data_IF_199523255019
#
_entry.id   IF_199523255019
#
_cell.length_a   1.000
_cell.length_b   1.000
_cell.length_c   1.000
_cell.angle_alpha   90.00
_cell.angle_beta   90.00
_cell.angle_gamma   90.00
#
_symmetry.space_group_name_H-M   'P 1'
#
loop_
_entity.id
_entity.type
_entity.pdbx_description
1 polymer ?
#
# COMPACT_ATOMS: atom_id res chain seq x y z
N UNK A 1 18.05 12.83 1.34
CA UNK A 1 16.71 12.50 0.65
C UNK A 1 15.31 12.46 1.60
N UNK A 2 14.17 13.01 1.58
CA UNK A 2 13.01 11.91 2.27
C UNK A 2 12.33 10.45 1.67
N UNK A 3 12.10 9.56 3.16
CA UNK A 3 11.40 8.64 2.90
C UNK A 3 10.39 8.49 2.54
N UNK A 4 9.49 6.91 1.92
CA UNK A 4 8.16 7.01 1.62
C UNK A 4 7.73 6.05 2.09
N UNK A 5 6.83 5.68 2.50
CA UNK A 5 5.71 4.27 2.87
C UNK A 5 4.59 4.47 1.83
N UNK A 6 4.74 3.37 0.38
CA UNK A 6 4.02 3.48 -0.45
C UNK A 6 3.02 2.14 0.41
N UNK A 7 1.07 2.61 0.94
CA UNK A 7 0.81 2.07 1.47
C UNK A 7 -0.36 1.30 0.30
N UNK A 8 -0.63 0.19 0.23
CA UNK A 8 -1.97 -0.55 0.03
C UNK A 8 -3.03 -0.16 0.89
N UNK A 9 -4.54 -0.18 0.27
CA UNK A 9 -5.70 0.12 0.83
C UNK A 9 -6.59 -0.75 1.39
N UNK A 10 -6.64 -1.75 0.43
CA UNK A 10 -7.32 -3.34 1.23
C UNK A 10 -6.85 -4.11 1.34
N UNK A 11 -7.07 -5.15 2.38
CA UNK A 11 -6.39 -6.02 3.34
C UNK A 11 -4.65 -5.48 4.04
N UNK A 12 -4.96 -4.11 4.05
CA UNK A 12 -3.54 -3.39 4.78
C UNK A 12 -4.18 -1.95 5.24
N UNK A 13 -4.44 -1.07 5.03
CA UNK A 13 -5.09 0.25 5.90
C UNK A 13 -6.58 -0.08 6.76
N UNK A 14 -7.49 -1.22 5.88
CA UNK A 14 -9.00 -1.63 5.89
C UNK A 14 -8.92 -3.09 5.57
N UNK A 15 -10.11 -3.59 6.08
CA UNK A 15 -10.17 -4.77 5.95
C UNK A 15 -10.50 -5.31 4.59
N UNK A 16 -10.25 -6.43 3.75
CA UNK A 16 -10.97 -6.41 2.81
C UNK A 16 -11.60 -7.31 2.80
N UNK A 17 -13.30 -7.24 1.30
CA UNK A 17 -13.97 -8.00 1.87
C UNK A 17 -14.22 -9.02 0.67
N UNK A 18 -15.19 -10.35 0.65
CA UNK A 18 -14.79 -11.25 0.12
C UNK A 18 -15.15 -11.18 -1.44
N UNK A 19 -15.80 -9.74 -2.06
CA UNK A 19 -16.05 -9.11 -3.28
C UNK A 19 -15.27 -8.58 -3.48
N UNK A 20 -13.89 -8.32 -2.90
CA UNK A 20 -13.00 -6.89 -3.09
C UNK A 20 -13.65 -5.78 -3.42
N UNK A 21 -14.36 -5.36 -3.04
CA UNK A 21 -15.07 -3.86 -3.89
C UNK A 21 -15.50 -3.17 -2.19
N UNK A 22 -15.15 -2.53 -1.58
CA UNK A 22 -15.73 -1.33 -0.70
C UNK A 22 -16.13 -0.15 -0.92
N UNK A 23 -17.18 -0.52 -1.66
CA UNK A 23 -17.98 1.04 -2.53
C UNK A 23 -18.89 1.41 -0.91
N UNK A 24 -19.28 0.73 0.25
CA UNK A 24 -20.47 1.50 1.13
C UNK A 24 -19.70 1.11 2.56
N UNK A 25 -19.95 2.18 3.06
CA UNK A 25 -20.10 2.52 4.46
C UNK A 25 -20.25 0.75 5.50
N UNK A 26 -20.89 0.59 5.50
CA UNK A 26 -21.40 -0.59 6.00
C UNK A 26 -19.98 -2.15 5.61
N UNK A 27 -19.31 -2.08 4.55
CA UNK A 27 -18.38 -2.73 3.99
C UNK A 27 -16.70 -2.35 4.98
N UNK A 28 -16.88 -0.60 5.01
CA UNK A 28 -15.51 -0.51 5.59
C UNK A 28 -14.72 -0.75 7.15
N UNK A 29 -14.20 -1.40 7.31
CA UNK A 29 -13.72 -1.95 8.58
C UNK A 29 -12.62 -1.64 8.61
N UNK A 30 -11.73 -0.49 8.95
CA UNK A 30 -10.27 -0.20 9.32
C UNK A 30 -9.51 -1.38 10.22
N UNK A 31 -7.98 -1.38 9.37
CA UNK A 31 -7.44 -2.74 9.72
C UNK A 31 -6.97 -2.71 11.30
N UNK A 32 -6.91 -3.54 12.45
CA UNK A 32 -6.59 -3.79 13.72
C UNK A 32 -5.77 -2.81 14.07
N UNK A 33 -5.20 -2.12 14.72
CA UNK A 33 -4.46 -1.04 15.38
C UNK A 33 -3.86 -0.29 14.23
N UNK A 34 -3.84 0.25 12.87
CA UNK A 34 -3.45 0.76 11.96
C UNK A 34 -3.56 2.47 13.04
N UNK A 35 -4.95 3.05 13.16
CA UNK A 35 -4.87 4.18 13.69
C UNK A 35 -3.78 4.81 14.55
N UNK A 36 -3.38 3.77 15.82
CA UNK A 36 -2.13 3.83 16.60
C UNK A 36 -1.19 3.68 16.22
N UNK A 37 -0.89 2.98 15.31
CA UNK A 37 0.71 2.13 15.08
C UNK A 37 1.12 3.41 13.94
N UNK A 38 0.38 2.96 13.02
CA UNK A 38 0.84 4.20 11.58
C UNK A 38 0.84 5.70 12.00
N UNK A 39 -0.16 6.01 13.03
CA UNK A 39 0.04 7.62 13.61
C UNK A 39 0.91 7.89 14.49
N UNK A 40 1.73 6.52 14.77
CA UNK A 40 2.77 6.60 16.02
C UNK A 40 4.05 6.70 14.41
N UNK A 41 3.93 6.46 13.69
CA UNK A 41 4.82 6.12 12.56
C UNK A 41 5.02 7.48 12.05
N UNK A 42 3.36 7.92 11.57
CA UNK A 42 3.47 9.56 10.97
C UNK A 42 4.01 10.70 12.11
N UNK A 43 4.02 10.32 13.22
CA UNK A 43 4.80 11.24 14.01
C UNK A 43 5.82 11.00 14.59
N UNK A 44 6.23 9.81 14.74
CA UNK A 44 7.51 9.43 15.20
C UNK A 44 8.55 9.01 14.50
N UNK A 45 8.50 9.35 13.08
CA UNK A 45 9.74 8.56 12.23
C UNK A 45 9.76 9.53 10.79
N UNK A 46 10.65 9.47 10.01
CA UNK A 46 10.80 10.32 9.12
C UNK A 46 10.58 9.64 7.69
N UNK A 47 8.80 9.56 7.56
CA UNK A 47 8.54 8.88 6.55
C UNK A 47 7.07 9.72 5.66
N UNK A 48 7.18 10.37 4.69
CA UNK A 48 5.92 10.31 4.07
C UNK A 48 4.88 9.37 3.89
N UNK A 49 3.86 9.25 3.63
CA UNK A 49 2.94 8.24 3.46
C UNK A 49 2.23 8.77 2.26
N UNK A 50 1.81 7.87 1.11
CA UNK A 50 0.73 7.60 0.79
C UNK A 50 0.29 6.66 -0.10
N UNK A 51 -0.90 6.39 -0.48
CA UNK A 51 -1.88 5.56 -0.60
C UNK A 51 -1.83 5.17 -2.06
N UNK A 52 -1.80 3.85 -2.29
CA UNK A 52 -1.41 3.11 -3.72
C UNK A 52 -2.30 2.21 -3.67
N UNK A 53 -3.19 2.06 -4.17
CA UNK A 53 -4.28 1.10 -4.90
C UNK A 53 -5.39 0.59 -6.02
N UNK A 54 -4.96 -0.85 -6.20
CA UNK A 54 -5.62 -0.98 -7.59
C UNK A 54 -7.65 -1.60 -7.49
N UNK A 55 -7.99 -0.83 -8.30
CA UNK A 55 -9.48 -1.08 -7.74
C UNK A 55 -10.04 -0.95 -9.30
N UNK A 56 -9.86 -2.51 -8.97
CA UNK A 56 -10.59 -3.39 -10.55
C UNK A 56 -12.16 -3.13 -10.82
N UNK A 57 -12.32 -2.71 -12.15
CA UNK A 57 -13.04 -1.98 -12.98
C UNK A 57 -13.85 -0.80 -12.25
N UNK A 58 -13.28 -0.14 -11.17
CA UNK A 58 -13.99 1.21 -10.62
C UNK A 58 -14.42 2.33 -11.83
N UNK A 59 -15.31 2.98 -11.46
CA UNK A 59 -16.31 3.55 -12.73
C UNK A 59 -17.34 2.27 -13.58
N UNK A 60 -17.13 1.20 -13.51
CA UNK A 60 -18.00 0.34 -14.07
C UNK A 60 -19.57 0.58 -13.48
N UNK A 61 -20.71 0.22 -14.02
CA UNK A 61 -21.92 -0.21 -13.29
C UNK A 61 -22.11 -1.22 -11.92
N UNK A 62 -21.19 -1.91 -11.82
CA UNK A 62 -20.77 -3.17 -10.85
C UNK A 62 -19.67 -2.51 -9.99
N UNK A 63 -19.39 -1.35 -10.71
CA UNK A 63 -18.82 -0.48 -9.39
C UNK A 63 -18.34 1.12 -9.32
N UNK A 64 -19.76 1.61 -8.85
CA UNK A 64 -19.85 3.15 -8.80
C UNK A 64 -18.99 3.78 -8.44
N UNK A 65 -18.00 4.80 -9.29
CA UNK A 65 -17.21 5.97 -8.33
C UNK A 65 -17.49 6.60 -7.72
N UNK A 66 -18.44 7.49 -7.77
CA UNK A 66 -19.03 7.90 -6.85
C UNK A 66 -19.46 7.32 -5.60
N UNK A 67 -19.94 6.09 -5.06
CA UNK A 67 -19.66 5.21 -4.31
C UNK A 67 -18.51 5.18 -3.96
N UNK A 68 -17.76 4.30 -4.28
CA UNK A 68 -16.43 4.43 -3.99
C UNK A 68 -15.74 6.14 -3.35
N UNK A 69 -16.00 6.75 -4.54
CA UNK A 69 -15.09 7.95 -3.81
C UNK A 69 -15.69 8.67 -2.44
N UNK A 70 -17.00 8.67 -2.04
CA UNK A 70 -18.17 9.17 -1.24
C UNK A 70 -16.72 8.11 -0.04
N UNK A 71 -17.10 6.80 -0.14
CA UNK A 71 -15.97 5.46 1.03
C UNK A 71 -14.86 6.05 1.28
N UNK A 72 -13.54 6.97 0.04
CA UNK A 72 -12.44 6.59 0.38
C UNK A 72 -12.20 7.93 0.48
N UNK A 73 -13.15 9.17 0.32
CA UNK A 73 -13.43 10.29 1.12
C UNK A 73 -13.49 9.92 2.55
N UNK A 74 -14.20 9.43 2.87
CA UNK A 74 -14.58 8.95 4.29
C UNK A 74 -12.88 8.62 5.08
N UNK A 75 -12.30 7.50 4.29
CA UNK A 75 -11.47 7.14 4.50
C UNK A 75 -10.27 8.00 5.12
N UNK A 76 -9.68 9.04 3.63
CA UNK A 76 -8.84 9.91 4.45
C UNK A 76 -8.75 10.98 5.12
N UNK A 77 -10.23 11.35 5.16
CA UNK A 77 -10.58 12.54 5.81
C UNK A 77 -10.53 11.68 7.51
N UNK A 78 -10.71 10.32 7.70
CA UNK A 78 -10.68 9.94 9.22
C UNK A 78 -9.17 9.53 9.69
N UNK A 79 -8.43 9.14 8.46
CA UNK A 79 -6.95 9.43 8.80
C UNK A 79 -6.28 10.63 8.74
N UNK A 80 -6.83 11.65 8.28
CA UNK A 80 -6.44 12.75 8.82
C UNK A 80 -6.54 13.72 10.03
N UNK A 81 -7.71 13.10 10.51
CA UNK A 81 -8.69 13.32 11.97
C UNK A 81 -7.61 12.62 12.76
N UNK A 82 -6.63 11.64 12.48
CA UNK A 82 -5.61 11.26 13.77
C UNK A 82 -4.71 11.86 13.49
N UNK A 83 -4.57 13.02 13.12
CA UNK A 83 -3.05 13.74 12.17
C UNK A 83 -2.00 12.66 11.16
N UNK A 84 -2.98 11.37 10.93
CA UNK A 84 -2.40 10.65 9.68
C UNK A 84 -2.49 11.33 8.27
N UNK A 85 -1.41 11.97 7.45
CA UNK A 85 -1.74 12.44 6.41
C UNK A 85 -1.00 11.82 5.39
N UNK A 86 -1.79 11.96 4.07
CA UNK A 86 -1.12 10.75 2.73
C UNK A 86 -0.60 12.37 1.59
N UNK A 87 0.29 12.13 1.60
CA UNK A 87 1.10 13.07 0.11
C UNK A 87 0.87 12.93 -0.62
N UNK A 88 0.08 11.91 -1.28
CA UNK A 88 -0.50 11.34 -2.41
C UNK A 88 -1.90 10.11 -2.07
N UNK A 89 -2.99 9.98 -3.14
CA UNK A 89 -3.61 8.75 -2.60
C UNK A 89 -3.62 8.66 -4.75
N UNK A 90 -2.86 7.38 -4.84
CA UNK A 90 -2.64 6.98 -6.21
C UNK A 90 -3.26 5.27 -6.07
N UNK A 91 -4.50 5.60 -7.62
CA UNK A 91 -5.49 4.71 -7.57
C UNK A 91 -5.61 4.35 -9.16
N UNK A 92 -5.36 2.86 -9.47
CA UNK A 92 -5.69 2.44 -10.83
C UNK A 92 -7.12 2.19 -10.83
N UNK A 93 -7.80 2.27 -11.93
CA UNK A 93 -8.83 1.69 -12.16
C UNK A 93 -8.91 0.54 -12.90
N UNK A 94 -7.84 0.14 -13.59
CA UNK A 94 -8.11 -0.74 -14.64
C UNK A 94 -7.80 -2.87 -14.12
N UNK A 95 -8.28 -3.73 -15.22
CA UNK A 95 -8.36 -4.88 -14.55
C UNK A 95 -6.74 -5.02 -14.98
N UNK A 96 -6.28 -6.50 -14.46
CA UNK A 96 -4.99 -7.27 -14.54
C UNK A 96 -5.32 -7.52 -16.24
N UNK A 97 -5.77 -7.64 -16.60
CA UNK A 97 -5.20 -7.91 -18.76
C UNK A 97 -5.67 -7.13 -19.54
N UNK A 98 -6.14 -5.71 -18.76
CA UNK A 98 -5.19 -4.79 -19.99
C UNK A 98 -3.84 -3.82 -19.65
N UNK A 99 -2.62 -4.75 -18.82
CA UNK A 99 -1.87 -4.40 -18.64
C UNK A 99 -0.81 -2.77 -18.23
N UNK A 100 -2.26 -1.96 -17.98
CA UNK A 100 -1.42 -0.92 -17.96
C UNK A 100 -0.05 -0.45 -16.85
N UNK A 101 0.59 0.54 -17.41
CA UNK A 101 1.23 0.55 -16.45
C UNK A 101 1.22 1.53 -15.08
N UNK A 102 0.37 1.96 -14.97
CA UNK A 102 -0.32 2.28 -13.85
C UNK A 102 -0.61 1.44 -13.06
N UNK A 103 -1.30 0.37 -12.85
CA UNK A 103 -1.77 -0.75 -12.08
C UNK A 103 -0.12 -1.29 -11.68
N UNK A 104 -0.51 -1.60 -10.14
CA UNK A 104 0.53 -2.59 -9.64
C UNK A 104 0.53 -3.66 -10.04
N UNK A 105 1.86 -4.38 -10.32
CA UNK A 105 3.18 -4.19 -10.12
C UNK A 105 3.90 -2.71 -10.65
N UNK A 106 3.16 -2.31 -12.07
CA UNK A 106 4.01 -1.11 -12.45
C UNK A 106 3.99 0.02 -11.20
N UNK A 107 4.57 1.21 -12.32
CA UNK A 107 5.42 1.72 -11.06
C UNK A 107 4.65 3.48 -11.51
N UNK A 108 3.64 3.32 -12.88
CA UNK A 108 3.15 4.42 -13.46
C UNK A 108 2.67 5.66 -12.88
N UNK A 109 2.00 4.96 -11.84
CA UNK A 109 1.02 6.24 -10.81
C UNK A 109 1.98 6.90 -10.14
N UNK A 110 3.74 6.38 -10.06
CA UNK A 110 4.43 6.65 -8.75
C UNK A 110 5.94 7.48 -9.19
N UNK A 111 5.95 8.08 -10.89
CA UNK A 111 6.88 8.69 -11.59
C UNK A 111 7.47 9.81 -10.28
N UNK A 112 6.44 10.82 -9.45
CA UNK A 112 6.73 11.78 -8.89
C UNK A 112 7.85 10.96 -7.37
N UNK A 113 7.94 9.94 -7.29
CA UNK A 113 8.81 9.41 -5.45
C UNK A 113 9.90 8.84 -6.76
N UNK A 114 9.91 8.91 -7.97
CA UNK A 114 11.36 8.47 -8.54
C UNK A 114 12.25 9.53 -9.07
N UNK A 115 11.97 11.25 -8.85
CA UNK A 115 12.83 11.71 -9.59
C UNK A 115 13.99 12.03 -8.73
N UNK A 116 14.17 11.08 -7.58
CA UNK A 116 15.11 11.29 -7.14
C UNK A 116 15.21 12.27 -5.77
N UNK A 117 14.02 13.09 -5.48
CA UNK A 117 13.43 13.71 -4.16
C UNK A 117 13.57 12.58 -2.74
N UNK A 118 12.92 11.75 -3.41
CA UNK A 118 13.26 10.55 -2.10
C UNK A 118 14.17 9.57 -2.85
N UNK A 119 14.81 9.03 -1.41
CA UNK A 119 15.57 7.46 -1.17
C UNK A 119 14.55 5.95 -1.15
N UNK A 120 13.82 5.70 -2.81
CA UNK A 120 13.88 4.61 -2.58
C UNK A 120 14.53 3.47 -1.92
N UNK A 121 15.44 3.25 -1.93
CA UNK A 121 16.21 2.45 -1.20
C UNK A 121 16.21 1.74 0.18
N UNK A 122 15.97 3.23 0.94
CA UNK A 122 15.07 3.07 2.16
C UNK A 122 13.94 3.53 2.62
N UNK A 123 13.27 3.70 1.37
CA UNK A 123 11.54 3.65 1.28
C UNK A 123 11.01 2.12 1.48
N UNK A 124 9.55 2.29 1.61
CA UNK A 124 8.76 0.79 1.57
C UNK A 124 7.67 0.90 0.95
N UNK A 125 7.18 -0.63 0.31
CA UNK A 125 6.03 -0.71 0.43
C UNK A 125 4.94 -1.51 1.49
N UNK A 126 4.26 -1.36 1.34
CA UNK A 126 3.11 -1.84 2.68
C UNK A 126 2.41 -2.31 1.86
N UNK A 127 1.95 -3.78 2.16
CA UNK A 127 0.43 -4.19 1.11
C UNK A 127 0.76 -6.14 1.84
N UNK A 128 -0.36 -6.36 1.33
CA UNK A 128 -0.70 -7.69 1.39
C UNK A 128 -1.00 -8.40 -0.02
N UNK A 129 -0.22 -8.54 -1.46
CA UNK A 129 -0.54 -8.79 -2.10
C UNK A 129 0.65 -9.27 -3.15
N UNK A 130 1.16 -9.91 -3.67
CA UNK A 130 2.69 -10.07 -4.51
C UNK A 130 2.75 -9.17 -5.32
N UNK A 131 1.86 -8.43 -5.51
CA UNK A 131 1.57 -7.25 -6.68
C UNK A 131 2.36 -6.38 -6.12
N UNK A 132 2.36 -5.96 -4.60
CA UNK A 132 3.18 -4.93 -3.92
C UNK A 132 4.46 -5.55 -3.95
N UNK A 133 5.06 -6.45 -3.24
CA UNK A 133 6.20 -7.09 -3.03
C UNK A 133 7.02 -6.85 -4.34
N UNK A 134 6.29 -7.33 -5.94
CA UNK A 134 6.91 -6.79 -7.01
C UNK A 134 6.82 -5.31 -7.19
N UNK A 135 5.80 -4.51 -7.05
CA UNK A 135 5.93 -3.36 -6.74
C UNK A 135 7.33 -2.83 -5.99
N UNK A 136 7.60 -2.86 -4.75
CA UNK A 136 8.90 -2.64 -4.13
C UNK A 136 10.35 -3.14 -5.06
N UNK A 137 10.36 -4.13 -5.21
CA UNK A 137 11.37 -4.81 -6.26
C UNK A 137 11.32 -3.68 -7.61
N UNK A 138 10.26 -3.16 -8.31
CA UNK A 138 10.10 -1.99 -9.30
C UNK A 138 10.49 -0.71 -9.22
N UNK A 139 10.35 -0.66 -7.68
CA UNK A 139 11.15 0.72 -7.50
C UNK A 139 12.27 0.68 -6.83
N UNK A 140 13.27 -0.06 -6.59
CA UNK A 140 14.42 -0.72 -5.90
C UNK A 140 14.13 -0.13 -3.96
N UNK A 141 13.21 -0.54 -3.77
CA UNK A 141 12.94 -0.77 -2.38
C UNK A 141 12.67 -1.90 -1.59
N UNK A 142 11.91 -2.14 -0.89
CA UNK A 142 11.35 -3.32 0.09
C UNK A 142 10.00 -3.42 -0.16
N UNK A 143 9.63 -4.51 0.23
CA UNK A 143 8.10 -4.52 0.94
C UNK A 143 7.77 -4.83 2.13
N UNK A 144 7.03 -4.90 3.04
CA UNK A 144 6.59 -5.18 4.38
C UNK A 144 5.63 -5.64 4.07
N UNK A 145 5.27 -7.32 4.31
CA UNK A 145 4.66 -8.24 3.41
C UNK A 145 3.69 -8.49 4.35
N UNK A 146 1.90 -8.16 4.38
CA UNK A 146 1.01 -8.32 4.80
C UNK A 146 0.43 -9.33 4.47
N UNK A 147 1.11 -10.51 4.56
CA UNK A 147 0.93 -11.99 3.76
C UNK A 147 -0.48 -12.54 4.44
N UNK A 148 -1.44 -12.81 4.31
CA UNK A 148 -2.60 -13.86 4.91
C UNK A 148 -2.66 -15.05 4.56
N UNK A 149 -1.69 -15.56 3.33
CA UNK A 149 -1.36 -16.42 3.08
C UNK A 149 -2.27 -17.28 1.63
N UNK A 150 -2.97 -16.43 1.35
CA UNK A 150 -4.04 -15.93 0.05
C UNK A 150 -2.99 -16.11 -1.44
N UNK A 151 -1.82 -15.74 -1.36
CA UNK A 151 -0.74 -15.41 -2.46
C UNK A 151 -1.65 -14.56 -3.32
N UNK A 152 -2.11 -13.17 -3.10
CA UNK A 152 -3.39 -12.27 -4.46
C UNK A 152 -2.43 -11.75 -4.94
N UNK A 153 -2.99 -11.78 -6.12
CA UNK A 153 -1.88 -11.24 -7.05
C UNK A 153 -0.89 -11.59 -7.83
N UNK A 154 -1.08 -13.18 -7.06
CA UNK A 154 0.72 -14.06 -8.09
C UNK A 154 0.67 -14.22 -10.01
N UNK A 155 -0.44 -13.88 -10.24
CA UNK A 155 -0.81 -14.44 -11.69
C UNK A 155 -0.66 -12.90 -12.28
N UNK A 156 -0.47 -12.12 -11.91
CA UNK A 156 0.00 -10.51 -12.42
C UNK A 156 1.08 -10.50 -12.33
N UNK A 157 2.35 -11.29 -12.20
CA UNK A 157 4.17 -10.99 -11.34
C UNK A 157 4.24 -11.16 -12.67
N UNK A 158 4.16 -12.11 -13.86
CA UNK A 158 5.16 -12.38 -15.24
C UNK A 158 6.11 -13.36 -14.65
N UNK A 159 7.11 -13.44 -15.27
CA UNK A 159 7.85 -14.55 -14.30
C UNK A 159 8.66 -14.35 -13.53
N UNK A 160 7.81 -13.34 -12.09
CA UNK A 160 8.40 -13.57 -11.05
C UNK A 160 7.24 -14.26 -9.97
N UNK A 161 8.10 -15.05 -9.24
CA UNK A 161 7.11 -15.89 -8.24
C UNK A 161 7.93 -15.71 -6.89
N UNK A 162 7.22 -16.48 -5.74
CA UNK A 162 7.49 -16.24 -4.64
C UNK A 162 8.74 -16.27 -4.06
N UNK A 163 9.40 -17.22 -4.87
CA UNK A 163 10.75 -17.45 -4.47
C UNK A 163 11.82 -16.40 -4.94
N UNK A 164 11.41 -15.60 -6.40
CA UNK A 164 12.28 -14.74 -6.72
C UNK A 164 12.04 -13.22 -5.84
N UNK A 165 10.93 -13.26 -5.54
CA UNK A 165 10.81 -11.92 -4.90
C UNK A 165 11.10 -11.60 -3.40
N UNK A 166 11.11 -13.01 -2.95
CA UNK A 166 11.95 -13.49 -1.06
C UNK A 166 12.89 -11.60 -0.95
N UNK A 167 13.45 -12.07 -1.34
CA UNK A 167 15.06 -11.55 -1.36
C UNK A 167 14.45 -9.25 -1.22
N UNK A 168 13.02 -9.43 -2.20
CA UNK A 168 12.81 -8.04 -1.81
C UNK A 168 11.32 -7.30 -0.58
N UNK A 169 11.23 -8.35 0.13
CA UNK A 169 9.91 -8.52 1.43
C UNK A 169 11.12 -8.49 2.85
N UNK A 170 11.09 -7.19 3.52
CA UNK A 170 11.89 -6.74 4.62
C UNK A 170 11.06 -7.26 6.06
N UNK A 171 10.34 -7.54 6.10
CA UNK A 171 9.61 -8.71 6.80
C UNK A 171 8.22 -9.00 6.21
N UNK A 172 7.63 -10.12 7.44
CA UNK A 172 6.00 -10.55 6.56
C UNK A 172 5.86 -10.43 8.12
N UNK A 173 4.56 -9.82 8.22
CA UNK A 173 3.60 -9.82 9.26
C UNK A 173 2.21 -9.17 9.15
N UNK A 174 1.40 -9.63 9.58
CA UNK A 174 0.27 -8.32 9.52
C UNK A 174 -0.73 -8.33 11.12
N UNK A 175 0.55 -7.27 11.68
CA UNK A 175 0.87 -6.46 13.16
C UNK A 175 1.39 -5.41 12.60
N UNK A 176 0.91 -4.47 12.78
CA UNK A 176 0.76 -2.48 12.65
C UNK A 176 1.89 -2.62 13.89
N UNK A 177 2.05 -3.17 14.76
CA UNK A 177 2.89 -2.84 16.05
C UNK A 177 4.87 -3.38 15.65
N UNK A 178 4.47 -4.71 14.89
CA UNK A 178 5.40 -5.37 14.38
C UNK A 178 6.18 -4.56 13.28
N UNK A 179 5.31 -3.64 12.30
CA UNK A 179 5.57 -2.60 11.15
C UNK A 179 5.92 -1.48 12.45
N UNK A 180 5.69 -0.75 12.68
CA UNK A 180 6.22 0.33 13.87
C UNK A 180 7.95 -0.03 14.18
N UNK A 181 7.73 -1.25 15.06
CA UNK A 181 8.98 -1.52 15.66
C UNK A 181 10.12 -1.77 14.54
N UNK A 182 9.79 -2.59 13.92
CA UNK A 182 10.74 -2.46 12.50
C UNK A 182 11.19 -1.52 11.75
N UNK A 183 10.20 -0.40 11.73
CA UNK A 183 10.68 0.74 10.48
C UNK A 183 11.74 1.64 12.14
N UNK A 184 10.99 1.67 13.13
CA UNK A 184 11.87 2.00 14.41
C UNK A 184 13.53 2.44 14.43
N UNK A 185 13.62 0.67 14.53
CA UNK A 185 14.84 0.15 14.26
C UNK A 185 15.71 0.45 12.92
N UNK A 186 15.36 0.80 12.38
CA UNK A 186 16.25 1.11 11.00
C UNK A 186 16.38 3.00 11.38
N UNK A 187 16.03 3.57 12.30
CA UNK A 187 16.30 5.07 12.57
C UNK A 187 17.66 4.85 13.28
N UNK A 188 17.45 3.96 14.69
CA UNK A 188 18.25 3.75 15.36
C UNK A 188 19.85 3.36 14.99
N UNK A 189 20.12 3.20 13.64
CA UNK A 189 20.95 2.18 13.35
C UNK A 189 21.98 3.35 12.57
N UNK A 190 22.00 4.49 12.32
CA UNK A 190 22.72 5.58 11.96
C UNK A 190 23.42 6.66 12.74
N UNK A 191 24.52 5.62 13.51
CA UNK A 191 25.65 6.34 14.18
C UNK A 191 26.69 5.79 13.73
#
# INVERSE_FOLDING_TARGET
MKKVLLIDRDGTLILETDDFKIEKYEKLVFYPGVFQWLGRIARELNYDLAMVTNQDGLGTELFPEDEFNAVQDFIVRTFAGESINFVGVHIDKSYPHENLPTRKPGTGMLTQYMQGHYDLANSFVIGDRITDVKLAKNLGSKCIFMNDGRNLGAGETGADNATTLQPYIAIETRDWEQIYNFLKSLEGSID
#
